data_IF_885796240450
#
_entry.id   IF_885796240450
#
_cell.length_a   1.000
_cell.length_b   1.000
_cell.length_c   1.000
_cell.angle_alpha   90.00
_cell.angle_beta   90.00
_cell.angle_gamma   90.00
#
_symmetry.space_group_name_H-M   'P 1'
#
loop_
_entity.id
_entity.type
_entity.pdbx_description
1 polymer ?
#
# COMPACT_ATOMS: atom_id res chain seq x y z
N UNK A 1 -15.61 -9.40 7.74
CA UNK A 1 -14.49 -9.82 7.85
C UNK A 1 -13.69 -11.49 8.52
N UNK A 2 -12.95 -12.15 7.58
CA UNK A 2 -13.70 -12.92 6.96
C UNK A 2 -11.85 -13.75 7.28
N UNK A 3 -12.20 -14.32 8.16
CA UNK A 3 -11.06 -15.71 7.65
C UNK A 3 -11.43 -16.49 6.88
N UNK A 4 -10.59 -16.42 5.48
CA UNK A 4 -10.95 -17.69 4.77
C UNK A 4 -11.00 -19.07 5.47
N UNK A 5 -10.85 -19.93 4.83
CA UNK A 5 -11.08 -21.75 4.94
C UNK A 5 -9.66 -21.49 5.08
N UNK A 6 -8.97 -20.97 4.30
CA UNK A 6 -7.51 -21.65 4.04
C UNK A 6 -6.70 -20.82 5.25
N UNK A 7 -7.03 -20.07 5.59
CA UNK A 7 -6.45 -19.25 6.88
C UNK A 7 -6.50 -20.21 8.42
N UNK A 8 -7.80 -20.78 8.77
CA UNK A 8 -8.58 -21.71 9.70
C UNK A 8 -7.75 -22.64 9.31
N UNK A 9 -7.85 -23.44 8.63
CA UNK A 9 -6.93 -24.64 8.13
C UNK A 9 -5.26 -24.79 8.47
N UNK A 10 -4.81 -23.55 7.76
CA UNK A 10 -3.45 -23.21 8.66
C UNK A 10 -3.44 -23.05 10.22
N UNK A 11 -4.18 -22.45 10.79
CA UNK A 11 -4.06 -22.10 11.96
C UNK A 11 -4.28 -23.15 12.71
N UNK A 12 -5.53 -24.02 12.67
CA UNK A 12 -5.60 -25.56 13.05
C UNK A 12 -4.24 -26.55 13.43
N UNK A 13 -3.53 -26.48 11.92
CA UNK A 13 -2.38 -26.63 11.68
C UNK A 13 -1.27 -26.51 12.69
N UNK A 14 -1.12 -24.62 12.56
CA UNK A 14 -0.17 -24.22 13.59
C UNK A 14 -0.36 -24.54 15.21
N UNK A 15 -1.72 -24.67 15.60
CA UNK A 15 -2.18 -25.55 16.94
C UNK A 15 -1.75 -26.97 17.21
N UNK A 16 -2.26 -27.35 15.98
CA UNK A 16 -1.74 -29.04 16.04
C UNK A 16 -0.03 -28.91 16.33
N UNK A 17 0.39 -28.35 15.95
CA UNK A 17 2.08 -28.49 15.83
C UNK A 17 2.58 -27.70 16.82
N UNK A 18 2.24 -26.87 17.54
CA UNK A 18 3.13 -26.25 18.73
C UNK A 18 2.00 -26.71 20.00
N UNK A 19 1.45 -27.78 20.03
CA UNK A 19 0.25 -28.46 21.07
C UNK A 19 -0.42 -27.14 21.94
N UNK A 20 -1.04 -26.34 20.73
CA UNK A 20 -1.42 -24.89 21.77
C UNK A 20 -2.98 -25.06 20.84
N UNK A 21 -4.18 -23.77 21.53
CA UNK A 21 -5.03 -23.85 21.29
C UNK A 21 -5.44 -23.00 19.86
N UNK A 22 -6.68 -23.10 19.24
CA UNK A 22 -6.46 -22.26 18.12
C UNK A 22 -6.93 -21.04 18.25
N UNK A 23 -7.06 -20.85 19.52
CA UNK A 23 -7.71 -19.36 19.71
C UNK A 23 -6.32 -18.19 20.47
N UNK A 24 -5.35 -19.26 20.93
CA UNK A 24 -3.80 -18.83 21.11
C UNK A 24 -3.33 -18.12 19.60
N UNK A 25 -3.40 -19.32 19.34
CA UNK A 25 -3.31 -18.91 17.45
C UNK A 25 -3.72 -17.91 16.76
N UNK A 26 -4.64 -17.72 16.82
CA UNK A 26 -5.78 -16.47 16.25
C UNK A 26 -5.11 -15.22 17.22
N UNK A 27 -4.60 -15.32 18.58
CA UNK A 27 -4.85 -13.80 19.31
C UNK A 27 -3.08 -13.63 18.75
N UNK A 28 -2.35 -14.51 18.33
CA UNK A 28 -0.83 -13.99 17.78
C UNK A 28 -1.06 -13.71 16.55
N UNK A 29 -1.97 -14.39 15.58
CA UNK A 29 -1.75 -14.06 13.91
C UNK A 29 -2.67 -12.60 13.87
N UNK A 30 -3.75 -12.38 14.83
CA UNK A 30 -4.54 -11.19 14.48
C UNK A 30 -3.84 -9.60 14.98
N UNK A 31 -3.74 -8.83 14.00
CA UNK A 31 -3.83 -7.57 14.75
C UNK A 31 -4.69 -7.26 15.41
N UNK A 32 -3.80 -6.25 16.07
CA UNK A 32 -4.54 -5.61 17.72
C UNK A 32 -6.27 -5.34 17.73
N UNK A 33 -6.37 -4.90 16.39
CA UNK A 33 -7.91 -3.57 16.02
C UNK A 33 -8.64 -5.24 15.37
N UNK A 34 -7.93 -5.66 15.57
CA UNK A 34 -9.14 -7.37 14.47
C UNK A 34 -9.28 -8.37 16.03
N UNK A 35 -8.71 -7.97 17.07
CA UNK A 35 -9.17 -9.20 17.85
C UNK A 35 -10.64 -8.54 18.90
N UNK A 36 -10.82 -9.56 19.21
CA UNK A 36 -12.19 -9.51 19.88
C UNK A 36 -11.86 -8.57 21.27
N UNK A 37 -12.51 -7.77 21.10
CA UNK A 37 -12.67 -6.99 22.60
C UNK A 37 -13.63 -7.65 24.14
N UNK A 38 -12.63 -7.94 24.84
CA UNK A 38 -13.41 -8.95 25.80
C UNK A 38 -14.27 -8.52 26.81
N UNK A 39 -15.51 -9.42 27.00
CA UNK A 39 -16.70 -8.88 27.98
C UNK A 39 -17.70 -8.09 27.71
N UNK A 40 -18.21 -7.97 25.97
CA UNK A 40 -19.63 -7.48 25.71
C UNK A 40 -19.55 -8.09 24.47
N UNK A 41 -20.87 -8.47 24.53
CA UNK A 41 -21.31 -9.29 23.34
C UNK A 41 -22.28 -8.20 22.23
N UNK A 42 -21.20 -7.09 22.10
CA UNK A 42 -21.17 -5.27 21.34
C UNK A 42 -20.96 -6.34 20.29
N UNK A 43 -22.12 -6.57 19.16
CA UNK A 43 -22.04 -6.79 17.73
C UNK A 43 -20.25 -6.14 17.17
N UNK A 44 -19.66 -6.68 16.49
CA UNK A 44 -18.90 -5.96 15.66
C UNK A 44 -19.32 -4.81 14.76
N UNK A 45 -19.11 -3.93 15.31
CA UNK A 45 -19.38 -2.59 14.30
C UNK A 45 -18.22 -2.90 12.81
N UNK A 46 -18.71 -2.84 11.87
CA UNK A 46 -18.10 -2.49 10.87
C UNK A 46 -17.05 -0.90 11.08
N UNK A 47 -17.65 -0.44 12.43
CA UNK A 47 -17.26 1.15 11.95
C UNK A 47 -15.97 1.09 12.15
N UNK A 48 -15.18 0.26 13.51
CA UNK A 48 -13.86 0.18 14.42
C UNK A 48 -12.56 0.62 13.45
N UNK A 49 -12.63 -0.52 12.31
CA UNK A 49 -11.79 0.07 11.12
C UNK A 49 -12.16 0.66 9.81
N UNK A 50 -12.01 2.07 9.40
CA UNK A 50 -11.97 2.16 8.25
C UNK A 50 -10.43 2.69 7.40
N UNK A 51 -10.34 2.02 6.33
CA UNK A 51 -8.84 2.08 6.00
C UNK A 51 -8.61 3.50 5.18
N UNK A 52 -7.47 3.64 5.20
CA UNK A 52 -7.46 5.41 5.10
C UNK A 52 -8.02 5.38 3.61
N UNK A 53 -8.52 6.16 3.20
CA UNK A 53 -9.36 6.79 1.82
C UNK A 53 -8.43 7.98 1.28
N UNK A 54 -7.67 8.15 0.07
CA UNK A 54 -7.15 9.08 -0.71
C UNK A 54 -8.35 9.80 -1.38
N UNK A 55 -8.55 10.81 -1.15
CA UNK A 55 -9.52 11.60 -1.78
C UNK A 55 -8.92 12.04 -3.34
N UNK A 56 -9.82 11.79 -4.44
CA UNK A 56 -9.32 12.29 -5.40
C UNK A 56 -10.62 13.40 -5.98
N UNK A 57 -10.21 14.99 -6.62
CA UNK A 57 -10.94 15.55 -6.82
C UNK A 57 -10.86 15.91 -8.51
N UNK A 58 -12.01 16.45 -9.23
CA UNK A 58 -11.83 16.37 -10.18
C UNK A 58 -13.05 17.35 -10.75
N UNK A 59 -12.95 17.54 -11.91
CA UNK A 59 -14.13 18.56 -12.32
C UNK A 59 -15.18 17.56 -13.02
N UNK A 60 -16.52 18.45 -12.68
CA UNK A 60 -17.29 17.80 -13.35
C UNK A 60 -17.93 17.77 -14.01
N UNK A 61 -18.51 17.33 -15.46
CA UNK A 61 -18.39 16.89 -16.80
C UNK A 61 -18.60 18.23 -17.31
N UNK A 62 -19.98 18.95 -16.97
CA UNK A 62 -20.22 20.52 -16.91
C UNK A 62 -19.41 21.47 -16.99
N UNK A 63 -18.80 21.43 -16.88
CA UNK A 63 -17.71 22.46 -16.52
C UNK A 63 -16.03 21.92 -17.54
N UNK A 64 -16.56 20.71 -18.02
CA UNK A 64 -15.03 20.70 -19.00
C UNK A 64 -15.30 21.29 -20.39
N UNK A 65 -16.62 22.19 -20.27
CA UNK A 65 -17.35 23.01 -21.54
C UNK A 65 -16.69 24.68 -21.11
N UNK A 66 -16.12 25.28 -21.83
CA UNK A 66 -15.13 26.20 -22.04
C UNK A 66 -16.13 27.23 -21.44
N UNK A 67 -16.84 27.25 -21.93
CA UNK A 67 -18.37 28.56 -21.50
C UNK A 67 -18.93 28.55 -20.37
N UNK A 68 -18.72 27.16 -19.58
CA UNK A 68 -19.62 27.13 -18.70
C UNK A 68 -18.19 27.20 -17.65
N UNK A 69 -17.09 26.79 -18.07
CA UNK A 69 -15.91 26.99 -16.85
C UNK A 69 -16.04 28.48 -16.82
N UNK A 70 -15.97 29.44 -17.55
CA UNK A 70 -15.39 30.92 -17.80
C UNK A 70 -16.78 31.71 -16.51
N UNK A 71 -18.13 31.30 -16.86
CA UNK A 71 -19.22 32.10 -16.76
C UNK A 71 -18.74 31.76 -14.89
N UNK A 72 -18.29 30.39 -14.78
CA UNK A 72 -17.91 30.14 -13.18
C UNK A 72 -16.71 30.95 -12.46
N UNK A 73 -15.90 31.23 -13.47
CA UNK A 73 -14.88 31.83 -12.93
C UNK A 73 -14.84 33.28 -12.45
N UNK A 74 -15.88 33.41 -13.77
CA UNK A 74 -15.96 35.34 -13.03
C UNK A 74 -16.94 35.62 -12.30
N UNK A 75 -18.00 34.40 -11.70
CA UNK A 75 -18.69 34.61 -10.68
C UNK A 75 -17.43 34.36 -9.42
N UNK A 76 -16.59 33.36 -9.58
CA UNK A 76 -16.20 33.47 -8.27
C UNK A 76 -14.75 34.20 -7.95
N UNK A 77 -14.29 34.79 -8.74
CA UNK A 77 -13.11 35.60 -8.92
C UNK A 77 -13.34 36.84 -7.89
N UNK A 78 -14.65 37.49 -8.29
CA UNK A 78 -15.22 38.67 -7.57
C UNK A 78 -15.63 38.15 -5.59
N UNK A 79 -16.27 37.03 -5.91
CA UNK A 79 -17.39 36.74 -4.43
C UNK A 79 -16.26 35.70 -3.65
N UNK A 80 -15.01 34.73 -3.70
CA UNK A 80 -14.67 33.77 -3.57
C UNK A 80 -13.47 33.73 -3.95
N UNK A 81 -12.04 34.28 -4.09
CA UNK A 81 -10.50 34.36 -4.79
C UNK A 81 -9.96 32.81 -4.55
N UNK A 82 -10.23 32.64 -3.38
CA UNK A 82 -9.45 31.30 -2.66
C UNK A 82 -10.04 30.09 -3.80
N UNK A 83 -11.40 30.22 -4.10
CA UNK A 83 -12.40 29.40 -4.24
C UNK A 83 -12.11 28.81 -6.53
N UNK A 84 -12.24 30.04 -6.01
CA UNK A 84 -11.27 30.79 -7.95
C UNK A 84 -9.43 29.88 -8.63
N UNK A 85 -8.98 30.68 -7.27
CA UNK A 85 -7.93 29.95 -7.63
C UNK A 85 -7.60 28.33 -7.37
N UNK A 86 -8.21 27.38 -6.75
CA UNK A 86 -8.36 26.25 -6.03
C UNK A 86 -9.22 25.37 -7.66
N UNK A 87 -9.71 26.62 -7.84
CA UNK A 87 -10.30 25.96 -9.54
C UNK A 87 -9.76 25.53 -10.96
N UNK A 88 -8.87 27.28 -11.24
CA UNK A 88 -7.89 26.91 -11.89
C UNK A 88 -7.00 26.05 -11.78
N UNK A 89 -6.54 25.94 -10.58
CA UNK A 89 -5.00 25.19 -10.31
C UNK A 89 -5.85 23.70 -10.30
N UNK A 90 -7.12 23.09 -10.24
CA UNK A 90 -7.75 21.79 -10.71
C UNK A 90 -7.69 21.90 -12.46
N UNK A 91 -8.23 22.88 -13.03
CA UNK A 91 -8.13 22.58 -14.59
C UNK A 91 -7.31 22.59 -15.30
N UNK A 92 -5.85 23.22 -14.68
CA UNK A 92 -4.71 23.30 -15.02
C UNK A 92 -3.68 21.68 -14.78
N UNK A 93 -4.23 21.21 -13.97
CA UNK A 93 -4.29 19.62 -13.21
C UNK A 93 -4.47 18.25 -13.81
N UNK A 94 -5.53 19.04 -15.09
CA UNK A 94 -6.38 17.97 -15.94
C UNK A 94 -7.34 17.02 -14.96
N UNK A 95 -7.61 15.91 -15.49
CA UNK A 95 -8.90 14.99 -15.40
C UNK A 95 -9.10 15.01 -13.71
N UNK A 96 -7.67 14.49 -13.06
CA UNK A 96 -8.14 14.47 -11.93
C UNK A 96 -6.97 14.60 -11.17
N UNK A 97 -7.01 15.29 -9.72
CA UNK A 97 -6.15 15.65 -8.46
C UNK A 97 -5.77 14.71 -7.64
N UNK A 98 -4.91 14.14 -7.23
CA UNK A 98 -5.20 13.28 -5.98
C UNK A 98 -4.57 13.65 -4.70
N UNK A 99 -5.14 13.97 -3.42
CA UNK A 99 -5.22 14.45 -2.40
C UNK A 99 -5.17 13.94 -1.38
N UNK A 100 -3.82 13.43 -0.69
CA UNK A 100 -3.49 12.31 0.15
C UNK A 100 -3.61 12.92 1.55
N UNK A 101 -3.07 14.59 1.81
CA UNK A 101 -3.25 15.41 2.70
C UNK A 101 -3.44 16.75 2.96
N UNK A 102 -4.15 17.74 3.53
CA UNK A 102 -4.57 18.79 3.68
C UNK A 102 -3.22 20.00 3.39
N UNK A 103 -2.10 19.26 3.62
CA UNK A 103 -0.59 19.95 2.99
C UNK A 103 -0.47 19.96 0.92
N UNK A 104 -0.50 18.32 0.63
CA UNK A 104 -1.06 18.24 -0.39
C UNK A 104 -2.16 18.95 -1.28
N UNK A 105 -3.18 19.30 -0.65
CA UNK A 105 -4.08 20.07 -0.82
C UNK A 105 -3.76 21.88 -1.36
N UNK A 106 -3.12 22.44 -0.32
CA UNK A 106 -2.62 23.74 -0.01
C UNK A 106 -1.12 23.66 -1.58
N UNK A 107 -1.03 22.71 -1.24
CA UNK A 107 0.75 23.11 -2.42
C UNK A 107 -0.20 22.82 -3.62
N UNK A 108 -0.93 21.86 -3.94
CA UNK A 108 -1.46 21.50 -5.53
C UNK A 108 -2.38 22.42 -5.89
N UNK A 109 -3.27 22.96 -5.06
CA UNK A 109 -4.70 23.29 -5.18
C UNK A 109 -4.80 25.10 -4.76
N UNK A 110 -3.57 24.84 -3.86
CA UNK A 110 -3.57 26.36 -3.19
C UNK A 110 -4.84 26.81 -2.56
N UNK A 111 -5.66 25.44 -1.40
CA UNK A 111 -6.80 25.38 -0.94
C UNK A 111 -6.90 24.63 -0.23
N UNK A 112 -7.09 24.88 1.11
CA UNK A 112 -7.15 23.61 2.13
C UNK A 112 -9.35 23.49 2.27
N UNK A 113 -8.85 22.14 2.79
CA UNK A 113 -9.98 21.23 3.01
C UNK A 113 -11.54 22.05 3.36
N UNK A 114 -11.68 23.11 3.64
CA UNK A 114 -12.58 24.18 4.01
C UNK A 114 -13.34 24.95 2.68
N UNK A 115 -12.18 25.19 1.80
CA UNK A 115 -12.51 25.78 0.40
C UNK A 115 -12.72 24.27 -0.78
N UNK A 116 -12.48 23.20 -0.46
CA UNK A 116 -12.62 21.93 -1.30
C UNK A 116 -13.87 21.54 -0.91
N UNK A 117 -14.50 21.90 0.26
CA UNK A 117 -16.16 21.44 1.01
C UNK A 117 -17.06 22.16 0.51
N UNK A 118 -16.39 23.51 0.28
CA UNK A 118 -17.20 24.67 -0.41
C UNK A 118 -17.73 25.22 -1.85
N UNK A 119 -16.45 24.21 -2.22
CA UNK A 119 -16.87 23.96 -4.03
C UNK A 119 -17.47 22.32 -4.32
N UNK A 120 -17.46 21.54 -3.41
CA UNK A 120 -18.22 20.41 -3.36
C UNK A 120 -19.70 20.93 -3.35
N UNK A 121 -19.74 21.58 -2.24
CA UNK A 121 -21.42 21.91 -1.71
C UNK A 121 -21.69 22.40 -3.20
N UNK A 122 -21.18 23.22 -3.75
CA UNK A 122 -21.55 24.28 -5.19
C UNK A 122 -21.67 23.27 -6.19
N UNK A 123 -21.25 21.98 -6.45
CA UNK A 123 -21.34 21.00 -7.25
C UNK A 123 -20.29 21.17 -8.45
N UNK A 124 -19.35 22.25 -8.11
CA UNK A 124 -17.93 22.62 -8.89
C UNK A 124 -16.94 22.04 -8.75
N UNK A 125 -16.82 20.93 -7.77
CA UNK A 125 -16.00 19.74 -7.64
C UNK A 125 -16.59 18.42 -7.49
N UNK A 126 -15.91 17.19 -7.69
CA UNK A 126 -16.20 16.36 -7.61
C UNK A 126 -15.09 15.08 -6.23
N UNK A 127 -16.02 15.19 -5.26
CA UNK A 127 -14.65 14.72 -4.50
C UNK A 127 -14.94 13.01 -4.56
N UNK A 128 -13.99 12.47 -5.04
CA UNK A 128 -14.13 10.82 -4.62
C UNK A 128 -13.13 10.09 -3.62
N UNK A 129 -13.63 9.63 -2.99
CA UNK A 129 -12.72 8.51 -2.20
C UNK A 129 -12.64 7.34 -2.52
N UNK A 130 -10.98 6.90 -2.42
CA UNK A 130 -11.07 5.52 -2.90
C UNK A 130 -9.68 5.23 -2.02
N UNK A 131 -9.78 4.08 -1.30
CA UNK A 131 -8.77 3.09 -1.12
C UNK A 131 -7.62 3.58 -1.64
N UNK A 132 -6.23 3.64 -0.79
CA UNK A 132 -5.23 3.47 -1.20
C UNK A 132 -4.51 2.63 -2.00
N UNK A 133 -5.33 2.36 -3.43
CA UNK A 133 -4.33 1.40 -4.18
C UNK A 133 -2.93 1.31 -4.02
N UNK A 134 -2.34 0.35 -3.96
CA UNK A 134 -0.50 0.41 -4.60
C UNK A 134 -0.80 -0.06 -5.88
N UNK A 135 -0.03 0.98 -6.69
CA UNK A 135 -0.34 0.86 -7.99
C UNK A 135 0.58 -0.40 -8.39
N UNK A 136 0.31 -1.27 -9.11
CA UNK A 136 0.84 -2.72 -9.46
C UNK A 136 1.46 -2.15 -11.04
N UNK A 137 1.86 -0.83 -11.24
CA UNK A 137 2.19 -0.83 -12.53
C UNK A 137 3.61 -1.58 -12.67
N UNK A 138 3.68 -1.83 -14.25
CA UNK A 138 4.94 -2.75 -14.73
C UNK A 138 6.29 -1.93 -14.96
N UNK A 139 6.84 -1.01 -14.13
CA UNK A 139 8.38 -0.79 -14.86
C UNK A 139 9.28 -1.69 -14.33
N UNK A 140 10.35 -1.39 -15.32
CA UNK A 140 10.72 -2.58 -15.24
C UNK A 140 12.34 -1.83 -14.10
N UNK A 141 12.47 -3.14 -13.06
CA UNK A 141 13.20 -2.89 -11.81
C UNK A 141 14.63 -2.75 -12.00
N UNK A 142 14.95 -1.54 -11.54
CA UNK A 142 16.80 -1.29 -11.57
C UNK A 142 17.62 -2.26 -10.70
N UNK A 143 17.87 -3.31 -11.21
CA UNK A 143 18.70 -4.35 -10.51
C UNK A 143 20.28 -4.31 -10.19
N UNK A 144 20.88 -4.50 -9.02
CA UNK A 144 21.92 -4.71 -8.91
C UNK A 144 22.70 -5.82 -9.45
N UNK A 145 24.01 -5.06 -10.42
CA UNK A 145 25.18 -5.97 -11.10
C UNK A 145 25.50 -7.13 -10.09
N UNK A 146 25.08 -8.70 -10.38
CA UNK A 146 25.63 -9.93 -9.93
C UNK A 146 27.00 -10.10 -10.50
N UNK A 147 27.89 -10.48 -9.64
CA UNK A 147 29.04 -11.50 -9.68
C UNK A 147 29.02 -12.58 -10.06
N UNK A 148 29.95 -12.62 -11.15
CA UNK A 148 30.14 -13.75 -11.35
C UNK A 148 29.59 -15.72 -10.51
N UNK A 149 30.01 -15.38 -9.77
CA UNK A 149 29.60 -16.11 -8.70
C UNK A 149 28.05 -16.44 -7.92
N UNK A 150 27.61 -15.09 -7.59
CA UNK A 150 26.17 -14.69 -7.60
C UNK A 150 25.53 -14.77 -8.22
N UNK A 151 25.57 -14.79 -10.01
CA UNK A 151 24.96 -14.93 -11.02
C UNK A 151 25.11 -16.82 -11.05
N UNK A 152 25.57 -17.23 -10.92
CA UNK A 152 25.84 -18.80 -10.98
C UNK A 152 24.67 -19.48 -9.84
N UNK A 153 24.91 -19.01 -8.76
CA UNK A 153 24.28 -19.40 -8.18
C UNK A 153 22.39 -19.02 -7.95
N UNK A 154 22.23 -18.08 -8.70
CA UNK A 154 20.88 -17.51 -8.99
C UNK A 154 20.64 -18.58 -10.32
N UNK A 155 21.44 -18.90 -11.05
CA UNK A 155 21.09 -19.68 -12.23
C UNK A 155 21.07 -21.51 -11.55
N UNK A 156 21.53 -21.41 -10.63
CA UNK A 156 21.16 -22.87 -9.76
C UNK A 156 19.76 -23.00 -9.22
N UNK A 157 19.56 -21.88 -8.59
CA UNK A 157 18.55 -21.74 -7.91
C UNK A 157 17.31 -21.90 -9.08
N UNK A 158 17.52 -21.19 -9.89
CA UNK A 158 16.77 -21.22 -11.08
C UNK A 158 15.69 -22.63 -11.58
N UNK A 159 17.03 -23.17 -12.04
CA UNK A 159 17.25 -24.34 -12.44
C UNK A 159 16.59 -25.13 -11.67
N UNK A 160 17.13 -25.51 -10.13
CA UNK A 160 15.63 -26.16 -8.80
C UNK A 160 14.63 -26.24 -8.86
N UNK A 161 14.02 -24.53 -8.91
CA UNK A 161 12.91 -24.31 -9.65
C UNK A 161 11.84 -24.90 -10.41
N UNK A 162 12.72 -24.95 -11.58
CA UNK A 162 11.82 -25.36 -12.71
C UNK A 162 12.64 -26.88 -12.99
N UNK A 163 13.43 -27.32 -12.12
CA UNK A 163 12.87 -28.88 -11.81
C UNK A 163 11.65 -29.33 -11.13
N UNK A 164 10.52 -28.40 -10.07
CA UNK A 164 9.78 -28.55 -9.51
C UNK A 164 10.47 -28.65 -7.86
N UNK A 165 11.58 -28.04 -7.49
CA UNK A 165 12.19 -27.95 -6.15
C UNK A 165 10.91 -27.33 -5.53
N UNK A 166 10.45 -26.98 -4.08
CA UNK A 166 10.12 -26.12 -3.90
C UNK A 166 10.70 -25.56 -2.14
N UNK A 167 11.78 -25.84 -2.17
CA UNK A 167 12.70 -25.50 -1.36
C UNK A 167 14.01 -25.89 -1.55
N UNK A 168 15.21 -24.34 -1.52
CA UNK A 168 16.25 -24.44 -1.59
C UNK A 168 16.94 -23.41 -0.48
N UNK A 169 18.25 -24.05 -0.16
CA UNK A 169 19.30 -23.87 0.41
C UNK A 169 20.52 -22.42 0.13
N UNK A 170 20.15 -21.12 0.32
CA UNK A 170 21.60 -20.61 -0.59
C UNK A 170 22.44 -20.33 0.72
N UNK A 171 23.91 -20.94 1.11
CA UNK A 171 24.77 -21.02 1.67
C UNK A 171 25.60 -19.57 1.55
N UNK A 172 25.66 -18.93 2.53
CA UNK A 172 27.14 -18.16 2.53
C UNK A 172 27.36 -17.31 3.85
N UNK A 173 28.48 -16.35 3.60
CA UNK A 173 28.61 -16.03 4.82
C UNK A 173 27.95 -14.36 4.88
N UNK A 174 27.70 -14.11 5.98
CA UNK A 174 27.49 -12.24 6.20
C UNK A 174 28.20 -11.61 4.93
N UNK A 175 27.92 -10.70 4.43
CA UNK A 175 28.04 -9.87 3.13
C UNK A 175 28.63 -10.27 1.69
N UNK A 176 28.36 -11.83 1.59
CA UNK A 176 28.60 -12.46 0.42
C UNK A 176 27.42 -11.80 -1.23
N UNK A 177 26.84 -11.18 -0.57
CA UNK A 177 25.99 -10.38 -1.34
C UNK A 177 24.85 -11.67 -1.48
N UNK A 178 23.92 -12.17 -0.65
CA UNK A 178 22.74 -13.33 -0.59
C UNK A 178 21.17 -12.01 -1.54
N UNK A 179 21.81 -11.02 -0.24
CA UNK A 179 20.69 -9.77 -0.91
C UNK A 179 20.03 -9.69 -2.36
N UNK A 180 21.30 -9.57 -3.17
CA UNK A 180 21.48 -9.68 -4.22
C UNK A 180 20.90 -10.74 -5.11
N UNK A 181 21.07 -11.74 -4.97
CA UNK A 181 20.44 -13.03 -5.82
C UNK A 181 18.43 -12.60 -5.19
N UNK A 182 18.70 -12.86 -3.64
CA UNK A 182 16.85 -12.23 -3.33
C UNK A 182 16.11 -11.07 -4.48
N UNK A 183 16.98 -10.23 -4.32
CA UNK A 183 16.40 -9.22 -5.73
C UNK A 183 15.74 -9.63 -6.54
N UNK A 184 17.03 -10.85 -7.00
CA UNK A 184 16.78 -10.57 -8.50
C UNK A 184 15.71 -11.53 -8.31
N UNK A 185 15.46 -12.65 -7.56
CA UNK A 185 14.26 -14.00 -7.83
C UNK A 185 13.15 -12.99 -7.00
N UNK A 186 12.87 -11.87 -6.32
CA UNK A 186 11.86 -11.30 -6.21
C UNK A 186 10.98 -10.44 -7.60
N UNK A 187 12.43 -10.11 -8.59
CA UNK A 187 11.65 -8.98 -9.04
C UNK A 187 10.88 -10.01 -10.21
N UNK A 188 12.02 -11.29 -10.33
CA UNK A 188 11.18 -12.26 -11.43
C UNK A 188 9.56 -12.60 -11.26
N UNK A 189 9.10 -13.10 -9.81
CA UNK A 189 7.84 -13.34 -9.80
C UNK A 189 7.42 -12.12 -9.19
N UNK A 190 7.58 -10.80 -8.77
CA UNK A 190 6.97 -9.59 -9.25
C UNK A 190 6.57 -9.63 -10.91
N UNK A 191 7.23 -9.75 -12.15
CA UNK A 191 7.09 -9.70 -13.28
C UNK A 191 6.21 -10.59 -13.90
N UNK A 192 6.24 -11.49 -13.05
CA UNK A 192 4.86 -13.10 -13.40
C UNK A 192 3.77 -12.65 -12.57
N UNK A 193 3.78 -11.30 -11.85
CA UNK A 193 2.06 -10.80 -11.70
C UNK A 193 1.86 -11.84 -10.03
N UNK A 194 3.01 -12.64 -9.55
CA UNK A 194 3.40 -13.05 -7.77
C UNK A 194 3.47 -12.33 -6.84
N UNK A 195 3.29 -12.61 -5.81
CA UNK A 195 3.48 -11.57 -4.50
C UNK A 195 5.04 -12.69 -3.74
N UNK A 196 5.84 -11.74 -3.05
CA UNK A 196 6.16 -12.25 -2.53
C UNK A 196 6.75 -12.00 -0.90
N UNK A 197 6.79 -12.95 -0.07
CA UNK A 197 7.40 -12.74 1.77
C UNK A 197 8.39 -13.38 1.94
N UNK A 198 8.82 -12.27 2.70
CA UNK A 198 10.75 -12.20 2.78
C UNK A 198 10.24 -11.73 4.32
N UNK A 199 10.94 -13.20 4.95
CA UNK A 199 11.03 -13.10 6.32
C UNK A 199 12.50 -12.35 6.90
N UNK A 200 12.75 -11.77 7.72
CA UNK A 200 13.78 -11.45 8.72
C UNK A 200 14.17 -11.35 10.06
N UNK A 201 14.99 -11.66 11.17
CA UNK A 201 14.95 -12.29 11.97
C UNK A 201 15.00 -11.49 12.79
N UNK A 202 15.50 -9.97 12.34
CA UNK A 202 16.16 -8.82 13.27
C UNK A 202 15.78 -7.66 12.65
N UNK A 203 14.95 -6.82 14.03
CA UNK A 203 14.33 -5.52 13.48
C UNK A 203 15.27 -4.42 12.88
N UNK A 204 16.73 -4.57 13.43
CA UNK A 204 17.70 -3.81 13.36
C UNK A 204 18.27 -3.62 11.99
N UNK A 205 18.24 -4.87 11.15
CA UNK A 205 18.88 -4.95 10.34
C UNK A 205 17.62 -4.77 8.94
N UNK A 206 16.52 -4.78 9.69
CA UNK A 206 15.34 -4.83 8.49
C UNK A 206 15.30 -3.26 8.01
N UNK A 207 15.78 -2.33 9.23
CA UNK A 207 15.97 -1.23 8.52
C UNK A 207 16.20 -0.21 7.30
N UNK A 208 17.63 -1.40 7.04
CA UNK A 208 18.27 -0.72 5.66
C UNK A 208 17.78 -1.75 5.00
N UNK A 209 17.74 -2.98 4.97
CA UNK A 209 16.92 -3.73 4.08
C UNK A 209 15.44 -3.59 3.31
N UNK A 210 14.55 -2.91 4.29
CA UNK A 210 13.53 -2.27 4.02
C UNK A 210 13.60 -0.87 2.68
N UNK A 211 15.08 -0.13 3.55
CA UNK A 211 15.06 1.19 2.65
C UNK A 211 16.07 0.60 1.28
N UNK A 212 16.50 -0.46 1.28
CA UNK A 212 17.37 -0.79 -0.39
C UNK A 212 16.22 -1.73 -0.60
N UNK A 213 14.85 -2.19 -0.35
CA UNK A 213 14.00 -2.80 -1.37
C UNK A 213 13.05 -1.85 -1.62
N UNK A 214 12.89 -0.78 -1.04
CA UNK A 214 11.62 0.33 -1.04
C UNK A 214 12.48 1.24 -2.21
N UNK A 215 13.83 1.20 -2.45
CA UNK A 215 14.89 2.23 -3.31
C UNK A 215 14.54 1.20 -4.84
N UNK A 216 14.50 0.30 -4.85
CA UNK A 216 14.29 -0.95 -6.24
C UNK A 216 13.08 -1.14 -6.35
N UNK A 217 12.03 -1.70 -5.65
CA UNK A 217 10.51 -2.04 -6.01
C UNK A 217 9.07 -0.85 -5.54
N UNK A 218 9.91 0.38 -4.93
CA UNK A 218 9.00 1.43 -4.47
C UNK A 218 7.96 1.44 -3.23
N UNK A 219 6.88 1.31 -4.41
CA UNK A 219 5.58 1.27 -3.24
C UNK A 219 5.22 -0.28 -3.41
N UNK A 220 5.63 -1.02 -3.94
CA UNK A 220 5.33 -2.10 -3.74
C UNK A 220 5.81 -2.86 -2.54
N UNK A 221 6.69 -2.55 -1.64
CA UNK A 221 7.31 -3.05 -0.50
C UNK A 221 6.29 -2.72 -0.01
N UNK A 222 5.87 -3.69 1.22
CA UNK A 222 5.01 -3.65 2.41
C UNK A 222 5.68 -4.17 3.69
N UNK A 223 6.22 -3.05 4.72
CA UNK A 223 7.28 -3.63 5.70
C UNK A 223 6.15 -4.16 6.91
N UNK A 224 6.29 -5.00 7.32
CA UNK A 224 5.17 -5.30 8.50
C UNK A 224 6.51 -5.93 9.75
N UNK A 225 5.84 -5.10 10.94
CA UNK A 225 6.86 -5.62 12.22
C UNK A 225 6.34 -4.84 13.18
N UNK A 226 6.90 -5.54 14.70
CA UNK A 226 6.35 -4.74 15.74
C UNK A 226 6.52 -3.07 15.87
N UNK A 227 7.09 -2.00 15.66
CA UNK A 227 7.18 -1.15 15.60
C UNK A 227 6.47 -0.26 14.89
N UNK A 228 5.97 -0.62 13.92
CA UNK A 228 4.17 0.43 13.17
C UNK A 228 3.50 -0.31 14.22
N UNK A 229 2.22 1.16 13.97
CA UNK A 229 1.31 1.11 14.54
C UNK A 229 0.11 0.57 14.99
N UNK A 230 -0.24 -0.18 15.41
CA UNK A 230 -1.57 -0.94 15.46
C UNK A 230 -2.39 -0.57 14.28
N UNK A 231 -3.28 0.39 13.79
CA UNK A 231 -3.63 0.78 12.73
C UNK A 231 -2.86 0.22 11.53
N UNK A 232 -1.61 0.88 11.37
CA UNK A 232 -0.64 0.90 10.15
C UNK A 232 -0.41 -0.93 9.89
N UNK A 233 -0.47 -1.75 11.18
CA UNK A 233 -0.52 -3.29 10.99
C UNK A 233 -1.53 -3.71 10.45
N UNK A 234 -2.96 -3.67 11.08
CA UNK A 234 -4.41 -3.61 10.22
C UNK A 234 -4.58 -3.46 8.93
N UNK A 235 -4.02 -2.13 8.60
CA UNK A 235 -3.91 -2.11 7.45
C UNK A 235 -3.34 -2.66 6.34
N UNK A 236 -2.02 -2.86 7.13
CA UNK A 236 -1.59 -4.04 6.05
C UNK A 236 -1.88 -5.15 6.19
N UNK A 237 -2.35 -5.81 7.13
CA UNK A 237 -2.49 -7.08 7.20
C UNK A 237 -3.85 -7.42 5.97
N UNK A 238 -4.88 -6.35 6.36
CA UNK A 238 -6.02 -6.07 5.10
C UNK A 238 -5.68 -6.45 3.60
N UNK A 239 -4.57 -5.29 3.28
CA UNK A 239 -4.10 -6.12 1.68
C UNK A 239 -3.75 -7.42 1.71
N UNK A 240 -3.28 -7.87 2.29
CA UNK A 240 -2.54 -9.06 2.13
C UNK A 240 -3.34 -9.99 2.04
#
# INVERSE_FOLDING_TARGET
PLLSARQMAFWEWVASYYMCSVGEVMRVALPSLMKPSGDTEEEFSDDEFRPRTECYVSLPRELHDETAFHEVCEKLERRAPKQYEALLELAAAGDETRISTGEVARRLLRADYAVLHALERKRLIVCTERERTVERGGSAFRLPELTPHQRQALDELREQFAAGKTTALLQGITGSGKTEIYIHLIAEVLARGGDVLLLVPEIALTAQLIARMERIFGSRVTPYHSKLTNRRRTETYLRL
#
